data_IF_246661628271
#
_entry.id   IF_246661628271
#
_cell.length_a   1.000
_cell.length_b   1.000
_cell.length_c   1.000
_cell.angle_alpha   90.00
_cell.angle_beta   90.00
_cell.angle_gamma   90.00
#
_symmetry.space_group_name_H-M   'P 1'
#
loop_
_entity.id
_entity.type
_entity.pdbx_description
1 polymer ?
#
# COMPACT_ATOMS: atom_id res chain seq x y z
N UNK A 1 -41.59 0.99 27.07
CA UNK A 1 -40.29 0.81 26.43
C UNK A 1 -39.71 1.79 25.45
N UNK A 2 -38.69 2.52 25.49
CA UNK A 2 -38.28 3.54 24.27
C UNK A 2 -37.56 3.20 23.96
N UNK A 3 -38.62 3.61 22.22
CA UNK A 3 -38.04 3.25 20.66
C UNK A 3 -36.51 3.82 20.69
N UNK A 4 -34.91 2.84 20.38
CA UNK A 4 -34.20 2.92 20.25
C UNK A 4 -34.50 3.97 18.91
N UNK A 5 -34.49 4.92 18.77
CA UNK A 5 -34.39 6.11 17.43
C UNK A 5 -32.74 5.67 16.94
N UNK A 6 -33.03 5.58 15.54
CA UNK A 6 -31.99 5.40 14.80
C UNK A 6 -30.79 6.86 14.91
N UNK A 7 -29.56 6.46 14.56
CA UNK A 7 -28.75 7.33 15.48
C UNK A 7 -29.03 8.08 14.29
N UNK A 8 -29.05 9.13 14.80
CA UNK A 8 -29.53 11.19 13.70
C UNK A 8 -28.08 11.00 12.97
N UNK A 9 -28.37 11.17 12.16
CA UNK A 9 -27.24 11.59 11.07
C UNK A 9 -26.62 13.53 11.58
N UNK A 10 -25.89 13.16 12.22
CA UNK A 10 -25.68 14.79 12.45
C UNK A 10 -24.77 14.87 11.01
N UNK A 11 -25.82 16.46 10.62
CA UNK A 11 -24.85 16.36 9.39
C UNK A 11 -23.30 17.01 9.41
N UNK A 12 -22.32 15.98 8.93
CA UNK A 12 -20.70 16.41 9.27
C UNK A 12 -20.84 17.94 8.67
N UNK A 13 -20.27 18.98 9.49
CA UNK A 13 -20.39 20.28 9.57
C UNK A 13 -19.06 20.54 9.04
N UNK A 14 -19.22 21.07 7.63
CA UNK A 14 -17.86 21.38 6.76
C UNK A 14 -16.90 22.09 7.31
N UNK A 15 -15.44 22.23 7.51
CA UNK A 15 -14.46 22.06 8.17
C UNK A 15 -14.00 23.97 6.81
N UNK A 16 -13.08 24.08 7.28
CA UNK A 16 -12.13 25.34 5.97
C UNK A 16 -11.26 24.57 5.81
N UNK A 17 -10.77 24.61 4.78
CA UNK A 17 -9.41 23.76 4.03
C UNK A 17 -8.46 24.50 4.69
N UNK A 18 -7.19 23.84 5.80
CA UNK A 18 -5.73 24.51 5.78
C UNK A 18 -5.45 24.60 4.56
N UNK A 19 -3.99 25.75 5.09
CA UNK A 19 -3.38 26.48 3.36
C UNK A 19 -2.01 26.37 4.23
N UNK A 20 -1.52 25.22 5.19
CA UNK A 20 -0.53 24.77 5.91
C UNK A 20 -0.48 23.81 6.60
N UNK A 21 0.42 22.82 6.24
CA UNK A 21 0.71 21.38 6.97
C UNK A 21 2.23 21.57 7.45
N UNK A 22 1.73 21.21 8.79
CA UNK A 22 3.42 20.59 9.56
C UNK A 22 3.83 19.74 8.93
N UNK A 23 5.17 20.45 9.33
CA UNK A 23 6.41 19.38 8.85
C UNK A 23 7.31 19.75 7.63
N UNK A 24 8.26 19.16 7.47
CA UNK A 24 9.64 19.25 6.16
C UNK A 24 8.69 18.95 5.30
N UNK A 25 8.29 19.45 4.10
CA UNK A 25 7.73 18.58 2.72
C UNK A 25 8.71 19.51 1.57
N UNK A 26 8.79 18.34 0.72
CA UNK A 26 9.06 18.66 -0.60
C UNK A 26 7.84 19.75 -0.97
N UNK A 27 8.13 20.63 -2.05
CA UNK A 27 7.29 21.22 -2.91
C UNK A 27 5.75 20.40 -3.77
N UNK A 28 6.47 19.49 -4.04
CA UNK A 28 5.38 18.37 -4.70
C UNK A 28 4.34 17.79 -3.61
N UNK A 29 5.45 16.79 -2.34
CA UNK A 29 4.46 16.75 -1.15
C UNK A 29 4.00 17.45 -0.22
N UNK A 30 3.75 18.79 -0.46
CA UNK A 30 3.14 19.98 0.29
C UNK A 30 1.98 20.33 -0.57
N UNK A 31 2.04 20.17 -1.97
CA UNK A 31 0.92 20.01 -3.01
C UNK A 31 -0.12 19.27 -2.80
N UNK A 32 0.27 17.75 -2.65
CA UNK A 32 -0.41 16.72 -2.78
C UNK A 32 -1.08 16.48 -1.21
N UNK A 33 -0.79 16.78 -0.21
CA UNK A 33 -1.26 16.96 0.99
C UNK A 33 -2.17 18.16 0.90
N UNK A 34 -1.84 18.98 0.57
CA UNK A 34 -3.04 20.20 0.39
C UNK A 34 -4.08 19.79 -0.28
N UNK A 35 -4.32 19.37 -0.96
CA UNK A 35 -4.85 18.66 -2.32
C UNK A 35 -5.68 17.94 -1.71
N UNK A 36 -4.86 16.72 -1.02
CA UNK A 36 -5.91 15.83 -0.27
C UNK A 36 -6.68 16.71 1.35
N UNK A 37 -6.41 17.70 1.61
CA UNK A 37 -7.20 18.14 2.45
C UNK A 37 -8.54 19.36 2.07
N UNK A 38 -7.60 19.57 1.17
CA UNK A 38 -9.03 20.66 0.15
C UNK A 38 -10.32 19.91 -0.15
N UNK A 39 -10.51 18.43 -0.16
CA UNK A 39 -11.64 17.48 -0.72
C UNK A 39 -12.95 17.86 0.50
N UNK A 40 -14.06 17.30 0.35
CA UNK A 40 -15.14 17.55 0.82
C UNK A 40 -15.38 16.27 1.89
N UNK A 41 -14.19 15.97 2.81
CA UNK A 41 -14.50 14.59 3.50
C UNK A 41 -15.76 14.55 4.61
N UNK A 42 -16.32 15.80 4.82
CA UNK A 42 -17.62 15.78 5.07
C UNK A 42 -18.72 15.03 4.72
N UNK A 43 -18.57 14.77 2.89
CA UNK A 43 -19.63 13.86 2.48
C UNK A 43 -19.20 12.44 2.76
N UNK A 44 -20.29 11.72 2.16
CA UNK A 44 -20.17 9.87 2.32
C UNK A 44 -19.96 9.61 1.24
N UNK A 45 -18.60 8.47 1.50
CA UNK A 45 -18.36 7.85 -0.04
C UNK A 45 -19.28 6.39 -0.15
N UNK A 46 -20.49 6.66 1.05
CA UNK A 46 -21.30 4.90 0.81
C UNK A 46 -22.33 5.05 -0.56
N UNK A 47 -22.03 4.10 -1.37
CA UNK A 47 -22.85 4.17 -2.27
C UNK A 47 -24.71 4.28 -2.13
N UNK A 48 -24.98 5.33 -2.77
CA UNK A 48 -26.32 5.59 -2.99
C UNK A 48 -26.96 4.57 -3.91
N UNK A 49 -27.53 3.78 -3.82
CA UNK A 49 -28.47 2.62 -4.39
C UNK A 49 -29.84 2.96 -4.77
N UNK A 50 -30.27 3.48 -5.52
CA UNK A 50 -31.82 3.98 -6.19
C UNK A 50 -32.41 2.50 -6.52
N UNK A 51 -33.94 2.38 -6.30
CA UNK A 51 -35.32 1.66 -6.76
C UNK A 51 -34.87 0.45 -6.34
N UNK A 52 -34.36 -0.51 -7.42
CA UNK A 52 -34.52 -1.44 -7.56
C UNK A 52 -32.87 -1.80 -7.08
N UNK A 53 -31.84 -1.51 -7.05
CA UNK A 53 -30.53 -1.89 -6.50
C UNK A 53 -30.60 -1.69 -4.70
N UNK A 54 -31.53 -0.44 -4.12
CA UNK A 54 -31.31 -0.79 -3.26
C UNK A 54 -32.01 -1.36 -1.94
N UNK A 55 -33.13 -2.44 -2.77
CA UNK A 55 -33.62 -3.15 -2.61
C UNK A 55 -32.79 -4.82 -2.69
N UNK A 56 -31.93 -4.66 -3.31
CA UNK A 56 -31.12 -6.12 -3.41
C UNK A 56 -30.31 -5.78 -2.48
N UNK A 57 -29.53 -4.73 -2.06
CA UNK A 57 -28.30 -4.15 -1.20
C UNK A 57 -28.88 -4.83 0.13
N UNK A 58 -30.72 -4.18 0.76
CA UNK A 58 -31.17 -4.62 1.85
C UNK A 58 -31.45 -5.88 1.55
N UNK A 59 -31.86 -7.05 0.94
CA UNK A 59 -31.88 -8.29 0.63
C UNK A 59 -30.24 -8.97 1.05
N UNK A 60 -29.41 -8.39 0.38
CA UNK A 60 -27.64 -8.83 0.26
C UNK A 60 -27.51 -9.20 2.07
N UNK A 61 -27.41 -7.74 2.41
CA UNK A 61 -27.00 -7.56 4.03
C UNK A 61 -28.02 -8.11 5.04
N UNK A 62 -29.07 -8.56 4.68
CA UNK A 62 -29.56 -8.90 6.39
C UNK A 62 -29.39 -9.82 5.98
N UNK A 63 -29.12 -10.15 7.92
CA UNK A 63 -28.84 -11.00 8.92
C UNK A 63 -29.23 -12.49 8.17
N UNK A 64 -28.44 -13.05 8.28
CA UNK A 64 -29.07 -14.58 7.73
C UNK A 64 -28.26 -15.70 8.64
N UNK A 65 -29.04 -16.70 9.34
CA UNK A 65 -28.44 -17.72 9.79
C UNK A 65 -27.42 -18.63 9.21
N UNK A 66 -26.37 -18.94 9.92
CA UNK A 66 -25.61 -20.49 9.73
C UNK A 66 -26.02 -21.56 9.58
N UNK A 67 -26.08 -22.29 8.35
CA UNK A 67 -26.88 -23.51 8.17
C UNK A 67 -25.15 -24.96 7.87
N UNK A 68 -25.31 -25.56 8.51
CA UNK A 68 -24.29 -26.70 7.96
C UNK A 68 -24.86 -27.10 6.82
N UNK A 69 -23.64 -28.18 6.01
CA UNK A 69 -24.15 -28.45 3.97
C UNK A 69 -25.47 -29.00 4.29
N UNK A 70 -25.58 -30.04 5.52
CA UNK A 70 -26.56 -30.69 5.47
C UNK A 70 -28.27 -30.51 5.85
N UNK A 71 -28.00 -28.80 6.04
CA UNK A 71 -29.48 -28.71 6.38
C UNK A 71 -29.45 -27.31 5.31
N UNK A 72 -28.96 -27.09 4.73
CA UNK A 72 -29.01 -25.51 3.59
C UNK A 72 -30.49 -25.54 3.02
N UNK A 73 -31.20 -24.30 2.88
CA UNK A 73 -32.18 -23.98 2.27
C UNK A 73 -32.29 -23.62 0.93
N UNK A 74 -33.40 -23.75 0.38
CA UNK A 74 -32.94 -23.33 -1.34
C UNK A 74 -33.47 -21.78 -1.52
N UNK A 75 -32.59 -21.36 -2.12
CA UNK A 75 -32.42 -19.74 -2.51
C UNK A 75 -33.97 -19.19 -2.97
N UNK A 76 -34.61 -17.96 -2.64
CA UNK A 76 -35.66 -17.32 -3.11
C UNK A 76 -35.21 -16.84 -4.03
N UNK A 77 -36.25 -16.59 -5.26
CA UNK A 77 -35.81 -15.65 -6.84
C UNK A 77 -35.08 -14.07 -6.35
N UNK A 78 -35.28 -13.64 -5.34
CA UNK A 78 -35.11 -12.54 -4.89
C UNK A 78 -33.45 -12.74 -4.56
N UNK A 79 -33.05 -13.67 -4.03
CA UNK A 79 -31.65 -13.96 -3.67
C UNK A 79 -30.52 -14.33 -4.81
N UNK A 80 -31.61 -14.82 -5.42
CA UNK A 80 -30.91 -15.22 -6.78
C UNK A 80 -30.42 -14.62 -7.92
N UNK A 81 -31.31 -13.22 -7.94
CA UNK A 81 -31.22 -12.16 -8.56
C UNK A 81 -30.03 -11.19 -7.88
N UNK A 82 -30.17 -11.29 -6.00
CA UNK A 82 -28.91 -10.26 -5.82
C UNK A 82 -27.71 -10.99 -6.37
N UNK A 83 -27.61 -12.32 -6.25
CA UNK A 83 -26.03 -12.94 -6.68
C UNK A 83 -25.76 -13.08 -7.53
N UNK A 84 -26.96 -12.57 -8.65
CA UNK A 84 -26.24 -12.37 -10.06
C UNK A 84 -25.80 -10.95 -10.27
N UNK A 85 -26.25 -10.01 -9.81
CA UNK A 85 -26.22 -8.67 -9.69
C UNK A 85 -24.50 -8.10 -8.97
N UNK A 86 -24.38 -9.10 -7.83
CA UNK A 86 -23.13 -9.11 -7.29
C UNK A 86 -22.05 -10.20 -8.20
N UNK A 87 -22.28 -11.10 -9.07
CA UNK A 87 -21.29 -11.43 -9.28
C UNK A 87 -20.62 -10.41 -10.97
N UNK A 88 -22.07 -10.30 -11.29
CA UNK A 88 -21.60 -9.35 -12.25
C UNK A 88 -21.13 -7.62 -11.90
N UNK A 89 -21.27 -7.53 -10.76
CA UNK A 89 -20.72 -6.53 -10.30
C UNK A 89 -21.59 -4.97 -10.81
N UNK A 90 -22.62 -5.65 -10.80
CA UNK A 90 -23.95 -4.18 -10.65
C UNK A 90 -23.74 -3.88 -8.98
N UNK A 91 -23.75 -4.73 -8.60
CA UNK A 91 -24.27 -4.43 -7.05
C UNK A 91 -22.88 -4.75 -6.02
N UNK A 92 -22.73 -3.07 -5.81
CA UNK A 92 -21.55 -2.82 -5.01
C UNK A 92 -22.01 -3.34 -3.63
N UNK A 93 -20.98 -4.05 -3.00
CA UNK A 93 -21.29 -5.24 -1.80
C UNK A 93 -20.04 -5.34 -0.89
N UNK A 94 -19.81 -4.62 0.36
CA UNK A 94 -18.85 -4.56 1.46
C UNK A 94 -18.15 -5.96 1.36
N UNK A 95 -18.88 -7.50 1.46
CA UNK A 95 -18.95 -8.48 1.07
C UNK A 95 -19.60 -9.68 0.69
N UNK A 96 -19.21 -10.83 0.17
CA UNK A 96 -20.82 -11.47 -0.29
C UNK A 96 -21.76 -11.66 0.62
N UNK A 97 -23.31 -11.86 -0.09
CA UNK A 97 -24.07 -11.89 -0.09
C UNK A 97 -24.85 -12.44 1.30
N UNK A 98 -25.37 -12.86 2.73
CA UNK A 98 -25.43 -12.76 3.63
C UNK A 98 -26.23 -14.36 3.90
N UNK A 99 -27.36 -14.51 2.67
CA UNK A 99 -28.06 -15.31 2.57
C UNK A 99 -27.02 -16.85 2.37
N UNK A 100 -25.66 -16.46 1.55
CA UNK A 100 -25.30 -17.52 1.50
C UNK A 100 -24.69 -18.65 2.57
N UNK A 101 -24.74 -18.03 3.79
CA UNK A 101 -24.48 -18.76 4.84
C UNK A 101 -25.39 -19.82 5.28
N UNK A 102 -26.74 -19.67 4.76
CA UNK A 102 -28.24 -20.55 4.61
C UNK A 102 -27.75 -21.15 3.62
N UNK A 103 -28.17 -20.73 2.38
CA UNK A 103 -27.81 -21.19 1.04
C UNK A 103 -27.48 -22.22 0.54
N UNK A 104 -25.78 -22.03 0.77
CA UNK A 104 -24.70 -22.52 -0.30
C UNK A 104 -23.55 -23.06 0.61
N UNK A 105 -23.47 -24.16 0.37
CA UNK A 105 -21.95 -25.07 0.89
C UNK A 105 -21.27 -24.43 1.18
N UNK A 106 -20.00 -24.37 2.85
CA UNK A 106 -19.05 -23.87 2.64
C UNK A 106 -18.19 -23.74 1.92
N UNK A 107 -17.83 -24.87 0.74
CA UNK A 107 -16.48 -24.51 0.21
C UNK A 107 -17.05 -23.47 -0.91
N UNK A 108 -18.25 -23.57 -1.54
CA UNK A 108 -18.36 -22.65 -3.01
C UNK A 108 -18.45 -21.20 -2.08
N UNK A 109 -19.09 -20.88 -0.37
CA UNK A 109 -19.01 -19.92 0.07
C UNK A 109 -17.48 -19.38 -0.11
N UNK A 110 -16.65 -19.97 0.02
CA UNK A 110 -15.25 -19.70 0.51
C UNK A 110 -14.20 -19.31 -1.22
N UNK A 111 -14.92 -20.02 -1.79
CA UNK A 111 -14.96 -19.62 -3.16
C UNK A 111 -15.31 -18.32 -3.46
N UNK A 112 -16.23 -18.06 -3.41
CA UNK A 112 -16.84 -16.32 -3.08
C UNK A 112 -15.84 -15.17 -2.51
N UNK A 113 -15.68 -15.98 -1.12
CA UNK A 113 -15.07 -14.85 -0.64
C UNK A 113 -13.87 -14.79 -1.23
N UNK A 114 -13.32 -15.40 -1.86
CA UNK A 114 -11.97 -15.43 -2.65
C UNK A 114 -11.87 -14.79 -4.18
N UNK A 115 -13.49 -14.73 -4.72
CA UNK A 115 -13.84 -13.87 -5.54
C UNK A 115 -13.69 -12.82 -5.45
N UNK A 116 -14.50 -12.12 -4.44
CA UNK A 116 -14.63 -10.90 -3.59
C UNK A 116 -13.43 -9.86 -3.56
N UNK A 117 -12.41 -10.82 -2.77
CA UNK A 117 -10.87 -10.14 -2.64
C UNK A 117 -10.28 -10.12 -4.10
N UNK A 118 -10.47 -11.07 -4.98
CA UNK A 118 -9.46 -10.93 -6.06
C UNK A 118 -10.38 -9.90 -7.23
N UNK A 119 -11.59 -10.04 -6.89
CA UNK A 119 -12.20 -9.17 -8.10
C UNK A 119 -13.10 -7.86 -8.04
N UNK A 120 -13.37 -7.67 -6.69
CA UNK A 120 -14.63 -6.75 -6.06
C UNK A 120 -13.47 -5.79 -5.42
N UNK A 121 -12.49 -6.15 -4.19
CA UNK A 121 -11.42 -5.02 -4.02
C UNK A 121 -10.44 -4.68 -4.82
N UNK A 122 -10.05 -3.34 -4.74
CA UNK A 122 -9.00 -2.93 -5.25
C UNK A 122 -8.51 -2.35 -4.17
N UNK A 123 -6.68 -2.95 -4.47
CA UNK A 123 -6.08 -2.33 -3.72
C UNK A 123 -4.99 -0.98 -4.60
N UNK A 124 -4.77 0.31 -3.54
CA UNK A 124 -4.35 0.83 -3.45
C UNK A 124 -2.84 0.79 -2.84
N UNK A 125 -1.67 1.41 -3.40
CA UNK A 125 -0.47 0.98 -2.50
C UNK A 125 0.57 2.61 -2.35
N UNK A 126 1.22 2.88 -1.31
CA UNK A 126 2.51 3.67 -1.35
C UNK A 126 3.12 3.24 -0.84
N UNK A 127 4.10 4.21 -1.57
CA UNK A 127 5.74 3.64 -1.02
C UNK A 127 5.90 4.57 0.12
N UNK A 128 6.90 3.73 1.27
CA UNK A 128 7.10 4.67 2.34
C UNK A 128 8.51 4.80 2.27
N UNK A 129 9.14 5.75 2.66
CA UNK A 129 10.62 5.75 2.56
C UNK A 129 11.20 5.64 4.31
N UNK A 130 12.20 4.74 4.14
CA UNK A 130 12.94 4.40 5.65
C UNK A 130 12.58 4.93 6.76
N UNK A 131 12.86 6.23 6.41
CA UNK A 131 12.52 7.38 7.70
C UNK A 131 11.41 7.41 8.46
N UNK A 132 10.44 6.95 7.59
CA UNK A 132 9.17 6.67 8.35
C UNK A 132 9.48 5.19 9.86
N UNK A 133 10.42 4.87 9.62
CA UNK A 133 10.62 3.78 10.72
C UNK A 133 9.66 2.93 11.47
N UNK A 134 8.98 2.30 10.05
CA UNK A 134 7.54 1.42 10.33
C UNK A 134 8.24 -0.40 10.80
N UNK A 135 7.98 -0.68 11.61
CA UNK A 135 8.70 -2.04 11.92
C UNK A 135 7.44 -3.18 10.86
N UNK A 136 8.83 -4.15 10.83
CA UNK A 136 8.33 -5.13 9.77
C UNK A 136 6.79 -5.89 10.10
N UNK A 137 6.69 -6.09 11.43
CA UNK A 137 5.55 -6.96 11.45
C UNK A 137 4.62 -6.29 12.25
N UNK A 138 4.57 -5.08 11.72
CA UNK A 138 3.60 -3.71 12.83
C UNK A 138 1.95 -4.63 12.06
N UNK A 139 1.00 -4.37 13.05
CA UNK A 139 -0.24 -4.80 12.88
C UNK A 139 -1.10 -3.72 12.47
N UNK A 140 -1.98 -4.00 11.92
CA UNK A 140 -3.11 -3.20 10.84
C UNK A 140 -3.19 -2.23 11.93
N UNK A 141 -3.76 -2.27 13.32
CA UNK A 141 -3.85 -1.13 14.60
C UNK A 141 -3.60 -0.17 14.99
N UNK A 142 -1.43 -0.89 14.67
CA UNK A 142 -1.02 0.26 14.68
C UNK A 142 -0.63 0.77 14.37
N UNK A 143 -0.77 0.67 12.86
CA UNK A 143 -0.40 1.48 11.11
C UNK A 143 -1.98 2.27 11.38
N UNK A 144 -2.61 2.28 11.81
CA UNK A 144 -4.57 3.11 11.82
C UNK A 144 -3.48 3.48 12.82
N UNK A 145 -3.74 3.60 13.68
CA UNK A 145 -3.31 4.58 14.99
C UNK A 145 -1.84 5.68 14.82
N UNK A 146 -0.92 4.96 13.56
CA UNK A 146 0.14 6.28 13.53
C UNK A 146 -0.74 7.31 12.02
N UNK A 147 -0.99 6.77 11.32
CA UNK A 147 -1.94 7.44 10.54
C UNK A 147 -2.72 8.06 10.79
N UNK A 148 -3.52 8.03 11.48
CA UNK A 148 -4.78 8.78 12.55
C UNK A 148 -3.67 9.83 13.50
N UNK A 149 -2.93 9.60 14.07
CA UNK A 149 -2.26 10.63 14.80
C UNK A 149 -1.54 11.52 14.12
N UNK A 150 -1.11 11.40 12.97
CA UNK A 150 -0.03 12.03 11.51
C UNK A 150 -1.17 12.72 10.87
N UNK A 151 -2.20 12.69 10.80
CA UNK A 151 -2.96 12.97 9.86
C UNK A 151 -4.42 14.34 10.48
N UNK A 152 -4.59 13.84 11.97
CA UNK A 152 -5.73 14.40 12.69
C UNK A 152 -5.62 15.35 13.47
N UNK A 153 -4.82 16.50 12.97
CA UNK A 153 -4.02 17.90 13.13
C UNK A 153 -4.88 18.91 13.41
N UNK A 154 -5.96 19.06 12.27
CA UNK A 154 -6.79 19.68 12.27
C UNK A 154 -8.35 19.32 12.27
N UNK A 155 -9.39 20.08 12.82
CA UNK A 155 -10.52 19.70 12.32
C UNK A 155 -10.57 19.07 10.71
N UNK A 156 -10.34 19.41 9.52
CA UNK A 156 -10.68 18.96 8.35
C UNK A 156 -9.64 17.46 8.46
N UNK A 157 -8.76 17.19 9.10
CA UNK A 157 -7.56 16.40 8.53
C UNK A 157 -8.43 15.33 9.71
N UNK A 158 -8.77 15.54 10.83
CA UNK A 158 -9.78 14.26 11.29
C UNK A 158 -10.76 13.96 10.35
N UNK A 159 -11.99 14.77 10.28
CA UNK A 159 -12.94 14.08 8.93
C UNK A 159 -12.08 13.50 7.85
N UNK A 160 -10.92 14.01 7.00
CA UNK A 160 -10.65 12.91 6.39
C UNK A 160 -9.80 12.06 6.52
N UNK A 161 -9.21 11.66 7.74
CA UNK A 161 -9.14 10.40 8.23
C UNK A 161 -9.65 9.44 8.98
N UNK A 162 -10.59 9.84 9.43
CA UNK A 162 -11.86 8.99 9.72
C UNK A 162 -12.45 8.56 8.62
N UNK A 163 -13.05 9.75 7.02
CA UNK A 163 -13.32 9.01 5.95
C UNK A 163 -12.75 8.05 5.70
N UNK A 164 -11.08 8.25 5.77
CA UNK A 164 -10.55 6.65 4.94
C UNK A 164 -10.31 5.45 6.10
N UNK A 165 -10.40 5.58 7.35
CA UNK A 165 -10.78 4.74 7.93
C UNK A 165 -12.36 4.03 8.27
N UNK A 166 -13.05 4.59 7.44
CA UNK A 166 -14.54 4.27 7.31
C UNK A 166 -14.53 3.67 6.11
N UNK A 167 -14.11 4.07 5.07
CA UNK A 167 -13.84 3.51 3.57
C UNK A 167 -13.38 2.37 3.23
N UNK A 168 -11.86 2.47 4.24
CA UNK A 168 -10.65 1.61 3.63
C UNK A 168 -11.04 0.10 4.73
N UNK A 169 -10.94 -1.27 3.95
CA UNK A 169 -11.20 -2.64 4.70
C UNK A 169 -10.12 -2.98 5.70
N UNK A 170 -8.73 -2.92 4.85
CA UNK A 170 -7.93 -2.93 5.53
C UNK A 170 -6.39 -2.29 5.30
N UNK A 171 -5.79 -1.77 5.97
CA UNK A 171 -4.39 -1.24 5.63
C UNK A 171 -3.57 -2.13 6.29
N UNK A 172 -2.27 -2.51 5.20
CA UNK A 172 -1.25 -3.13 5.94
C UNK A 172 0.15 -3.27 5.54
N UNK A 173 1.30 -3.40 6.01
CA UNK A 173 2.57 -2.81 5.96
C UNK A 173 3.10 -4.03 5.26
N UNK A 174 4.14 -3.93 4.18
CA UNK A 174 4.62 -5.37 3.59
C UNK A 174 5.91 -5.97 4.55
N UNK A 175 6.62 -4.65 5.60
CA UNK A 175 7.59 -4.79 6.23
C UNK A 175 8.89 -4.31 5.31
N UNK A 176 8.80 -3.48 4.08
CA UNK A 176 9.78 -3.16 3.28
C UNK A 176 9.25 -1.83 3.40
N UNK A 177 8.67 -1.50 2.11
CA UNK A 177 8.71 -0.08 1.81
C UNK A 177 7.37 0.09 1.28
N UNK A 178 6.02 -1.03 0.77
CA UNK A 178 4.79 -0.74 0.68
C UNK A 178 3.92 -1.09 1.70
N UNK A 179 2.76 0.45 1.55
CA UNK A 179 1.71 -0.09 2.63
C UNK A 179 0.66 -0.42 1.33
N UNK A 180 -0.38 -1.66 1.80
CA UNK A 180 -1.28 -1.56 0.90
C UNK A 180 -2.55 -0.80 1.84
N UNK A 181 -3.56 -0.14 1.09
CA UNK A 181 -4.76 0.18 1.35
C UNK A 181 -6.21 -0.82 0.54
N UNK A 182 -6.86 -1.58 1.35
CA UNK A 182 -7.71 -2.69 0.18
C UNK A 182 -8.96 -1.58 0.83
N UNK A 183 -10.00 -1.65 -0.53
CA UNK A 183 -11.18 -0.86 -0.94
C UNK A 183 -11.98 -1.94 -0.94
N UNK A 184 -13.29 -1.70 -0.30
CA UNK A 184 -14.20 -2.64 -0.91
C UNK A 184 -15.07 -2.52 -2.44
N UNK A 185 -14.66 -1.66 -3.14
CA UNK A 185 -15.31 -0.95 -4.49
C UNK A 185 -14.01 -0.05 -5.04
N UNK A 186 -13.92 -0.67 -6.72
CA UNK A 186 -12.99 0.46 -6.94
C UNK A 186 -13.85 1.67 -7.10
N UNK A 187 -15.04 1.78 -7.20
CA UNK A 187 -15.54 3.37 -7.11
C UNK A 187 -14.89 4.25 -5.82
N UNK A 188 -14.88 4.01 -4.64
CA UNK A 188 -14.85 4.32 -3.08
C UNK A 188 -12.79 4.36 -3.45
N UNK A 189 -11.96 3.38 -4.52
CA UNK A 189 -10.76 3.51 -4.48
C UNK A 189 -10.03 4.66 -5.21
N UNK A 190 -11.32 4.54 -6.56
CA UNK A 190 -10.67 5.79 -7.31
C UNK A 190 -11.04 7.18 -6.88
N UNK A 191 -11.71 7.54 -5.52
CA UNK A 191 -11.79 8.57 -4.41
C UNK A 191 -10.44 8.91 -3.60
N UNK A 192 -9.63 7.74 -4.05
CA UNK A 192 -8.39 7.99 -3.22
C UNK A 192 -6.73 7.29 -3.74
N UNK A 193 -7.10 7.51 -5.03
CA UNK A 193 -6.30 7.60 -6.37
C UNK A 193 -5.42 9.16 -6.44
N UNK A 194 -3.90 8.71 -6.36
CA UNK A 194 -3.29 10.36 -6.06
C UNK A 194 -3.74 10.78 -5.17
N UNK A 195 -4.12 10.87 -3.72
CA UNK A 195 -4.21 11.21 -2.84
C UNK A 195 -3.29 11.18 -1.58
N UNK A 196 -2.69 12.30 -0.78
CA UNK A 196 -1.53 12.02 -0.24
C UNK A 196 -1.70 12.17 1.33
N UNK A 197 -0.95 11.29 2.32
CA UNK A 197 -1.32 11.06 3.53
C UNK A 197 0.09 10.99 4.67
N UNK A 198 -0.27 11.68 5.80
CA UNK A 198 1.35 11.33 6.35
C UNK A 198 1.07 10.23 7.52
N UNK A 199 2.42 9.54 7.38
CA UNK A 199 2.81 8.91 8.78
C UNK A 199 4.62 9.20 9.07
N UNK A 200 4.48 9.05 10.24
CA UNK A 200 6.18 9.27 10.77
C UNK A 200 7.32 10.54 10.10
N UNK A 201 6.11 11.50 9.62
CA UNK A 201 7.29 13.06 8.87
C UNK A 201 7.63 12.43 7.46
N UNK A 202 6.27 11.66 6.74
CA UNK A 202 6.80 10.74 5.25
C UNK A 202 5.25 10.90 4.30
N UNK A 203 5.47 11.07 3.39
CA UNK A 203 4.14 11.44 2.40
C UNK A 203 3.88 10.48 1.80
N UNK A 204 2.75 9.45 2.20
CA UNK A 204 2.38 8.53 1.26
C UNK A 204 0.95 8.62 0.22
N UNK A 205 1.81 8.58 -1.47
CA UNK A 205 0.47 9.14 -2.24
C UNK A 205 0.34 7.57 -2.38
N UNK A 206 -1.38 7.42 -2.79
CA UNK A 206 -2.01 6.79 -3.05
C UNK A 206 -1.87 6.07 -4.32
N UNK A 207 -1.33 5.23 -5.28
CA UNK A 207 -1.08 5.04 -6.43
C UNK A 207 -1.91 3.56 -6.66
N UNK A 208 -2.22 2.99 -8.01
CA UNK A 208 -2.74 2.04 -8.62
C UNK A 208 -1.78 1.28 -8.74
N UNK A 209 -0.88 0.20 -8.59
CA UNK A 209 -0.14 -0.50 -9.11
C UNK A 209 -0.55 -2.10 -9.47
N UNK A 210 -1.71 -2.30 -9.57
CA UNK A 210 -2.37 -3.18 -10.06
C UNK A 210 -3.08 -3.45 -11.64
N UNK A 211 -3.37 -1.90 -12.17
CA UNK A 211 -4.12 -1.76 -12.80
C UNK A 211 -3.33 -2.05 -14.03
N UNK A 212 -3.75 -2.62 -15.28
CA UNK A 212 -3.47 -2.72 -16.37
C UNK A 212 -2.14 -3.74 -16.32
N UNK A 213 -2.42 -4.73 -15.77
CA UNK A 213 -0.92 -5.44 -16.16
C UNK A 213 -1.13 -6.06 -17.51
N UNK A 214 0.26 -5.93 -18.26
CA UNK A 214 0.50 -6.27 -19.41
C UNK A 214 1.59 -7.09 -18.95
N UNK A 215 1.70 -8.65 -19.38
CA UNK A 215 2.97 -9.57 -18.97
C UNK A 215 4.37 -8.70 -19.25
N UNK A 216 5.34 -8.81 -18.68
CA UNK A 216 6.61 -8.15 -19.26
C UNK A 216 6.89 -6.54 -19.46
N UNK A 217 5.60 -5.52 -18.96
CA UNK A 217 5.26 -4.59 -18.72
C UNK A 217 5.17 -3.82 -17.24
N UNK A 218 6.18 -2.97 -17.10
CA UNK A 218 6.36 -2.55 -15.51
C UNK A 218 5.88 -1.11 -16.13
N UNK A 219 4.53 -0.68 -15.52
CA UNK A 219 4.33 1.05 -15.19
C UNK A 219 4.93 1.01 -13.66
N UNK A 220 5.27 2.62 -13.59
CA UNK A 220 6.01 3.40 -12.46
C UNK A 220 5.80 3.30 -11.13
N UNK A 221 4.26 3.01 -11.09
CA UNK A 221 3.86 2.35 -9.33
C UNK A 221 3.88 1.09 -9.41
N UNK A 222 4.06 0.45 -10.13
CA UNK A 222 4.67 -1.47 -9.98
C UNK A 222 6.01 -1.18 -9.96
N UNK A 223 6.83 -0.16 -10.89
CA UNK A 223 8.15 0.00 -10.32
C UNK A 223 8.45 0.03 -9.56
N UNK A 224 7.98 1.26 -8.42
CA UNK A 224 8.55 1.63 -7.14
C UNK A 224 7.78 0.41 -6.17
N UNK A 225 7.18 -0.44 -6.07
CA UNK A 225 7.00 -1.73 -5.47
C UNK A 225 8.12 -3.04 -5.48
N UNK A 226 8.78 -2.37 -6.88
CA UNK A 226 9.97 -4.14 -6.99
C UNK A 226 11.07 -3.43 -6.10
N UNK A 227 11.73 -4.04 -5.28
CA UNK A 227 13.07 -4.26 -4.54
C UNK A 227 14.19 -3.40 -5.46
N UNK A 228 14.53 -2.49 -4.73
CA UNK A 228 15.62 -1.51 -5.16
C UNK A 228 16.77 -1.46 -4.17
N UNK A 229 18.20 -1.65 -4.95
CA UNK A 229 19.20 -1.49 -4.34
C UNK A 229 20.17 -0.20 -4.93
N UNK A 230 20.97 0.34 -4.26
CA UNK A 230 21.77 0.96 -4.82
C UNK A 230 23.24 0.73 -4.52
N UNK A 231 24.23 1.08 -5.77
CA UNK A 231 24.95 0.47 -5.37
C UNK A 231 26.52 1.48 -5.68
N UNK A 232 27.37 1.73 -5.07
CA UNK A 232 28.37 2.86 -4.94
C UNK A 232 29.65 2.10 -5.40
N UNK A 233 30.34 3.22 -5.65
CA UNK A 233 31.63 2.56 -6.10
C UNK A 233 31.96 1.58 -7.40
N UNK A 234 30.95 1.53 -8.20
CA UNK A 234 31.09 0.39 -9.43
C UNK A 234 31.25 1.31 -10.65
N UNK A 235 31.45 2.55 -10.40
CA UNK A 235 32.28 3.46 -11.56
C UNK A 235 33.19 2.86 -12.81
N UNK A 236 34.08 2.22 -11.62
CA UNK A 236 35.23 2.02 -13.25
C UNK A 236 35.04 0.60 -13.41
N UNK A 237 33.97 -0.33 -12.98
CA UNK A 237 33.34 -1.31 -13.47
C UNK A 237 32.29 -1.25 -14.94
N UNK A 238 31.33 -0.11 -14.65
CA UNK A 238 30.86 -0.31 -15.52
C UNK A 238 29.13 -0.52 -15.14
N UNK A 239 28.27 0.04 -15.61
CA UNK A 239 26.95 -0.55 -15.27
C UNK A 239 26.94 -1.75 -16.15
N UNK A 240 27.09 -2.00 -17.23
CA UNK A 240 26.84 -3.40 -18.28
C UNK A 240 27.70 -4.37 -17.57
N UNK A 241 28.82 -4.67 -16.91
CA UNK A 241 29.83 -5.68 -16.43
C UNK A 241 28.99 -5.74 -15.34
N UNK A 242 28.43 -4.77 -14.08
CA UNK A 242 27.74 -4.61 -12.81
C UNK A 242 26.70 -6.23 -13.26
N UNK A 243 25.98 -5.66 -14.59
CA UNK A 243 24.96 -6.50 -14.36
C UNK A 243 24.79 -8.01 -15.04
N UNK A 244 25.75 -7.91 -15.68
CA UNK A 244 26.20 -9.17 -16.37
C UNK A 244 27.03 -9.90 -15.29
N UNK A 245 27.59 -9.27 -14.01
CA UNK A 245 28.19 -10.05 -12.82
C UNK A 245 26.88 -10.87 -12.08
N UNK A 246 25.99 -9.99 -11.95
CA UNK A 246 24.67 -10.01 -10.72
C UNK A 246 23.56 -11.32 -11.84
N UNK A 247 23.50 -10.97 -12.32
CA UNK A 247 22.72 -11.81 -13.58
C UNK A 247 23.77 -13.87 -13.62
N UNK A 248 24.28 -13.72 -13.01
CA UNK A 248 25.51 -15.24 -12.57
C UNK A 248 24.68 -15.59 -11.13
N UNK A 249 24.42 -14.42 -10.67
CA UNK A 249 24.05 -14.58 -9.14
C UNK A 249 22.36 -15.88 -9.41
N UNK A 250 22.07 -16.48 -8.65
CA UNK A 250 20.88 -17.86 -8.40
C UNK A 250 19.53 -16.39 -7.90
N UNK A 251 18.28 -16.27 -8.78
CA UNK A 251 17.30 -15.37 -8.29
C UNK A 251 17.75 -14.26 -8.67
N UNK A 252 18.49 -13.64 -8.56
CA UNK A 252 18.70 -11.81 -9.16
C UNK A 252 18.45 -11.61 -10.75
N UNK A 253 16.92 -11.16 -10.56
CA UNK A 253 16.57 -10.79 -11.94
C UNK A 253 16.50 -9.40 -12.11
N UNK A 254 16.84 -8.34 -12.74
CA UNK A 254 17.15 -6.85 -12.55
C UNK A 254 16.48 -6.61 -13.90
N UNK A 255 15.33 -6.00 -13.80
CA UNK A 255 14.49 -5.30 -14.81
C UNK A 255 14.46 -3.68 -14.60
N UNK A 256 15.00 -3.43 -14.15
CA UNK A 256 15.59 -1.75 -14.04
C UNK A 256 16.61 -1.48 -14.04
N UNK A 257 18.04 -0.53 -14.41
CA UNK A 257 18.70 -0.52 -14.14
C UNK A 257 19.54 1.18 -14.89
N UNK A 258 19.78 1.97 -13.64
CA UNK A 258 19.92 3.64 -13.62
C UNK A 258 20.74 4.35 -12.90
N UNK A 259 20.94 5.37 -13.48
CA UNK A 259 21.97 6.24 -13.21
C UNK A 259 20.93 7.36 -12.61
N UNK A 260 21.09 7.68 -11.58
CA UNK A 260 20.36 8.57 -10.61
C UNK A 260 19.60 9.76 -11.60
N UNK A 261 18.72 10.51 -12.07
CA UNK A 261 18.19 11.36 -13.03
C UNK A 261 17.86 12.40 -11.64
N UNK A 262 18.68 13.56 -11.66
CA UNK A 262 18.80 14.34 -11.11
C UNK A 262 17.83 15.34 -11.11
N UNK A 263 16.44 14.97 -10.43
CA UNK A 263 15.60 16.31 -10.36
C UNK A 263 15.40 16.50 -8.81
N UNK A 264 15.69 15.52 -7.67
CA UNK A 264 15.34 16.36 -6.02
C UNK A 264 16.96 17.16 -5.90
N UNK A 265 16.41 17.89 -4.95
CA UNK A 265 17.65 18.64 -4.03
C UNK A 265 18.02 18.49 -3.61
N UNK A 266 17.53 17.44 -2.81
CA UNK A 266 17.92 16.04 -1.64
C UNK A 266 18.75 15.14 -1.61
N UNK A 267 20.07 15.23 -2.20
CA UNK A 267 20.81 14.37 -2.09
C UNK A 267 22.41 14.89 -2.76
N UNK A 268 23.28 14.63 -1.43
CA UNK A 268 24.61 15.06 -1.87
C UNK A 268 25.61 14.13 -2.18
N UNK A 269 25.03 12.77 -2.47
CA UNK A 269 25.71 11.86 -3.26
C UNK A 269 24.69 11.06 -4.51
N UNK A 270 25.03 11.22 -5.56
CA UNK A 270 24.12 10.58 -6.97
C UNK A 270 25.36 9.71 -7.39
N UNK A 271 26.75 9.70 -7.17
CA UNK A 271 27.81 8.51 -7.95
C UNK A 271 27.43 7.25 -7.41
N UNK A 272 26.37 6.34 -7.87
CA UNK A 272 25.41 5.17 -7.94
C UNK A 272 24.69 4.58 -8.73
N UNK A 273 24.63 3.54 -9.25
CA UNK A 273 23.54 2.68 -9.56
C UNK A 273 22.32 2.38 -9.04
N UNK A 274 21.34 2.90 -9.44
CA UNK A 274 19.77 2.39 -8.53
C UNK A 274 19.52 0.94 -9.58
N UNK A 275 19.67 -0.18 -9.61
CA UNK A 275 19.07 -1.27 -9.46
C UNK A 275 17.98 -1.49 -9.42
N UNK A 276 16.93 -2.22 -9.81
CA UNK A 276 15.13 -2.97 -9.59
C UNK A 276 15.23 -4.12 -10.33
N UNK A 277 14.99 -4.92 -9.14
CA UNK A 277 14.29 -6.27 -9.40
C UNK A 277 12.74 -6.79 -10.14
N UNK A 278 12.92 -7.97 -10.58
CA UNK A 278 11.65 -8.53 -10.37
C UNK A 278 10.60 -8.55 -9.54
N UNK A 279 11.06 -8.62 -8.27
CA UNK A 279 10.06 -9.38 -7.23
C UNK A 279 10.09 -7.88 -6.14
N UNK A 280 9.57 -8.08 -5.25
CA UNK A 280 9.07 -6.94 -4.24
C UNK A 280 9.87 -7.37 -3.22
N UNK A 281 10.50 -8.43 -3.20
CA UNK A 281 11.20 -8.86 -2.18
C UNK A 281 13.06 -8.40 -2.44
N UNK A 282 13.75 -8.94 -1.77
CA UNK A 282 14.97 -8.74 -1.76
C UNK A 282 15.60 -10.27 -2.38
N UNK A 283 16.29 -10.39 -3.83
CA UNK A 283 16.52 -11.37 -4.05
C UNK A 283 17.40 -12.35 -2.99
N UNK A 284 17.41 -13.60 -2.63
CA UNK A 284 18.41 -14.32 -1.35
C UNK A 284 19.70 -14.34 -1.31
N UNK A 285 20.07 -13.95 -3.01
CA UNK A 285 21.76 -14.05 -3.08
C UNK A 285 22.11 -12.80 -2.74
N UNK A 286 21.55 -11.66 -2.72
CA UNK A 286 21.86 -10.10 -2.27
C UNK A 286 21.42 -9.96 -0.99
N UNK A 287 21.10 -10.75 -0.55
CA UNK A 287 20.14 -10.35 0.94
C UNK A 287 21.09 -10.15 2.33
N UNK A 288 21.03 -9.06 3.19
CA UNK A 288 22.07 -8.84 3.96
C UNK A 288 23.28 -8.63 3.53
N UNK A 289 23.74 -8.18 1.73
CA UNK A 289 24.97 -8.38 1.39
C UNK A 289 25.27 -6.86 1.26
N UNK A 290 26.06 -6.69 1.56
CA UNK A 290 26.45 -5.09 1.91
C UNK A 290 27.84 -4.63 1.07
N UNK A 291 28.35 -5.37 0.58
CA UNK A 291 29.40 -5.33 0.39
C UNK A 291 29.99 -6.67 -0.64
N UNK A 292 30.31 -6.53 -2.05
CA UNK A 292 30.53 -7.28 -3.17
C UNK A 292 32.52 -7.07 -3.65
N UNK A 293 32.93 -8.03 -3.61
CA UNK A 293 34.19 -8.07 -4.56
C UNK A 293 33.75 -8.21 -5.61
N UNK A 294 34.43 -7.39 -7.26
CA UNK A 294 34.41 -7.54 -8.60
C UNK A 294 35.72 -7.61 -9.09
N UNK A 295 36.67 -8.50 -9.19
CA UNK A 295 37.56 -8.41 -9.80
C UNK A 295 38.92 -7.63 -8.85
N UNK A 296 39.12 -7.57 -7.20
CA UNK A 296 39.71 -6.48 -6.82
C UNK A 296 38.87 -5.29 -6.32
N UNK A 297 37.92 -5.05 -7.04
CA UNK A 297 37.31 -3.83 -6.24
C UNK A 297 35.78 -4.08 -5.75
N UNK A 298 36.15 -3.63 -4.49
CA UNK A 298 35.48 -3.29 -3.55
C UNK A 298 34.09 -2.42 -3.93
N UNK A 299 32.84 -3.14 -3.86
CA UNK A 299 31.48 -2.23 -4.41
C UNK A 299 30.96 -2.57 -2.98
N UNK A 300 29.71 -0.98 -2.74
CA UNK A 300 28.95 -1.13 -1.56
C UNK A 300 27.84 -1.19 -2.05
N UNK A 301 26.74 -2.28 -1.67
CA UNK A 301 24.93 -2.72 -1.94
C UNK A 301 25.12 -1.90 -0.81
N UNK A 302 23.74 -1.22 -1.34
CA UNK A 302 22.86 -0.32 0.12
C UNK A 302 21.44 -0.73 -0.06
N UNK A 303 21.05 -1.66 0.95
CA UNK A 303 19.81 -1.73 1.09
C UNK A 303 18.80 -0.45 1.41
N UNK A 304 18.85 0.79 0.33
CA UNK A 304 18.09 1.88 0.60
C UNK A 304 16.80 1.72 1.04
N UNK A 305 15.56 0.67 1.07
CA UNK A 305 14.58 0.49 1.55
C UNK A 305 14.35 0.42 2.57
N UNK A 306 15.37 -0.87 3.34
CA UNK A 306 15.63 -1.07 4.30
C UNK A 306 16.39 -0.01 5.22
N UNK A 307 17.10 0.28 5.21
CA UNK A 307 17.99 1.03 6.08
C UNK A 307 17.99 2.58 5.00
N UNK A 308 18.56 3.57 5.88
CA UNK A 308 18.53 5.31 5.61
C UNK A 308 19.76 5.43 5.60
N UNK A 309 21.19 4.86 5.81
CA UNK A 309 22.06 5.11 6.17
C UNK A 309 23.00 4.17 5.29
N UNK A 310 24.09 4.50 4.14
CA UNK A 310 25.29 3.43 4.10
C UNK A 310 25.59 2.99 5.12
N UNK A 311 25.64 1.31 4.59
CA UNK A 311 26.64 0.56 5.60
C UNK A 311 27.89 1.10 5.90
N UNK A 312 28.52 0.49 7.06
CA UNK A 312 29.93 0.51 7.83
C UNK A 312 30.71 0.44 6.93
N UNK A 313 31.71 1.44 6.02
CA UNK A 313 32.28 0.94 5.33
C UNK A 313 33.47 0.31 5.94
N UNK A 314 34.18 0.46 7.43
CA UNK A 314 35.16 -0.37 7.87
C UNK A 314 35.09 -1.96 8.11
N UNK A 315 33.29 -2.37 8.92
CA UNK A 315 33.18 -3.63 9.08
C UNK A 315 31.79 -4.17 8.45
N UNK A 316 31.37 -3.50 7.28
CA UNK A 316 30.57 -3.69 6.26
C UNK A 316 28.84 -3.78 6.62
N UNK A 317 28.61 -3.81 8.42
CA UNK A 317 27.45 -3.62 8.68
C UNK A 317 26.54 -2.77 8.39
N UNK A 318 25.51 -3.21 8.31
CA UNK A 318 24.18 -2.06 8.02
C UNK A 318 23.96 -1.28 8.92
N UNK A 319 23.94 -1.60 9.96
CA UNK A 319 23.11 -0.95 11.52
C UNK A 319 23.87 0.18 11.87
N UNK A 320 25.08 0.34 11.58
CA UNK A 320 25.34 1.58 11.58
C UNK A 320 26.74 2.35 11.17
N UNK A 321 27.35 3.72 10.89
CA UNK A 321 27.69 4.08 10.03
C UNK A 321 29.38 4.34 10.47
N UNK A 322 30.51 4.25 9.40
CA UNK A 322 32.03 4.10 9.52
C UNK A 322 32.11 4.93 10.93
N UNK A 323 31.75 6.15 10.92
CA UNK A 323 32.10 6.91 12.39
C UNK A 323 32.10 6.59 13.83
N UNK A 324 30.76 5.90 14.25
CA UNK A 324 30.42 5.05 14.99
C UNK A 324 30.69 3.41 15.11
N UNK A 325 31.62 2.97 14.47
CA UNK A 325 31.84 1.64 14.37
C UNK A 325 33.26 1.52 15.07
N UNK A 326 33.03 0.54 15.86
CA UNK A 326 34.02 0.23 17.05
C UNK A 326 34.57 -0.96 16.74
N UNK A 327 34.81 -1.77 15.53
CA UNK A 327 35.76 -2.48 15.26
C UNK A 327 36.62 -2.25 14.48
N UNK A 328 38.20 -2.68 15.08
CA UNK A 328 39.55 -2.36 14.53
C UNK A 328 39.58 -2.23 12.74
N UNK A 329 40.49 -1.48 12.43
CA UNK A 329 40.55 -1.86 10.75
C UNK A 329 41.21 -3.11 10.59
N UNK A 330 40.61 -4.32 10.09
CA UNK A 330 40.86 -5.31 9.33
C UNK A 330 42.18 -4.75 8.58
N UNK A 331 43.17 -4.82 8.67
CA UNK A 331 44.68 -4.81 7.66
C UNK A 331 44.36 -5.71 6.50
#
# INVERSE_FOLDING_TARGET
MPQQGAPSMTAAIPHPTPTKVGGAWTPREHHLLLATLARDWHISHAAVDVGKLAVLREVALRPSPVHADAALRPRTAHETEVLLAYLNKELELPHPPMFLKATMPLLQRAMLEQFHETHVEVTLTADVAPRAKLRRNMTHNALVAQLFTANADSPKGRQMINRLMEDAKMIHFDGVHTIKFVFNSSRIASMYLGLAFRINGTCLELEDSEADQVDGMYQLARLKRQYALRVYGAGNIGLVALLAALANLPGVQVVDAERPRLVSTDITDNRYFSLRFATEDCPDALRGVTKIDFRGQMVTIHHHLLQQRLPCARCFAPYHTTGYCKANRSN
#
